data_IF_892356786008
#
_entry.id   IF_892356786008
#
_cell.length_a   1.000
_cell.length_b   1.000
_cell.length_c   1.000
_cell.angle_alpha   90.00
_cell.angle_beta   90.00
_cell.angle_gamma   90.00
#
_symmetry.space_group_name_H-M   'P 1'
#
loop_
_entity.id
_entity.type
_entity.pdbx_description
1 polymer ?
#
# COMPACT_ATOMS: atom_id res chain seq x y z
N UNK A 1 55.55 -31.73 24.81
CA UNK A 1 55.94 -32.21 24.37
C UNK A 1 57.89 -32.31 23.89
N UNK A 2 58.10 -33.66 24.40
CA UNK A 2 59.85 -33.41 24.01
C UNK A 2 60.31 -33.38 22.88
N UNK A 3 60.92 -32.53 22.38
CA UNK A 3 61.45 -32.26 21.38
C UNK A 3 62.52 -33.36 20.50
N UNK A 4 62.39 -33.47 19.38
CA UNK A 4 63.08 -34.36 18.53
C UNK A 4 64.65 -34.27 18.18
N UNK A 5 65.05 -33.67 19.36
CA UNK A 5 66.27 -32.88 19.51
C UNK A 5 67.20 -34.12 20.69
N UNK A 6 65.59 -34.51 21.37
CA UNK A 6 66.26 -35.67 22.01
C UNK A 6 66.04 -37.23 22.17
N UNK A 7 65.63 -37.06 21.09
CA UNK A 7 65.76 -38.78 20.14
C UNK A 7 67.17 -39.26 20.42
N UNK A 8 67.37 -40.63 20.63
CA UNK A 8 68.32 -41.78 20.07
C UNK A 8 69.09 -41.10 18.98
N UNK A 9 70.18 -41.74 18.00
CA UNK A 9 70.53 -41.37 17.27
C UNK A 9 70.04 -41.99 16.39
N UNK A 10 69.81 -43.64 16.43
CA UNK A 10 69.20 -44.20 15.15
C UNK A 10 67.49 -43.62 14.62
N UNK A 11 66.84 -42.69 15.88
CA UNK A 11 65.78 -41.72 15.62
C UNK A 11 65.94 -40.49 14.82
N UNK A 12 66.79 -40.02 15.32
CA UNK A 12 67.41 -38.53 14.74
C UNK A 12 67.68 -39.00 13.48
N UNK A 13 67.95 -39.65 12.47
CA UNK A 13 68.61 -40.13 11.24
C UNK A 13 67.09 -39.96 10.44
N UNK A 14 66.00 -40.67 11.11
CA UNK A 14 64.55 -41.09 10.48
C UNK A 14 64.54 -39.51 10.00
N UNK A 15 65.01 -37.83 10.98
CA UNK A 15 64.21 -36.32 10.80
C UNK A 15 65.17 -35.77 10.40
N UNK A 16 66.17 -36.67 9.31
CA UNK A 16 67.59 -35.82 9.49
C UNK A 16 66.56 -34.32 7.69
N UNK A 17 66.85 -33.17 8.07
CA UNK A 17 66.24 -32.59 7.06
C UNK A 17 66.67 -32.86 5.69
N UNK A 18 66.14 -32.70 4.63
CA UNK A 18 66.51 -32.88 2.99
C UNK A 18 67.42 -31.50 2.60
N UNK A 19 67.58 -31.98 1.64
CA UNK A 19 68.80 -31.19 1.05
C UNK A 19 68.18 -29.86 1.06
N UNK A 20 68.87 -28.53 1.01
CA UNK A 20 68.49 -27.14 1.14
C UNK A 20 67.70 -27.31 -1.29
N UNK A 21 66.42 -26.81 -0.91
CA UNK A 21 66.20 -26.36 -2.16
C UNK A 21 67.13 -26.02 -3.00
N UNK A 22 67.46 -26.01 -4.59
CA UNK A 22 67.77 -25.06 -5.30
C UNK A 22 66.73 -23.94 -5.66
N UNK A 23 67.53 -22.51 -5.80
CA UNK A 23 66.61 -21.20 -5.90
C UNK A 23 65.82 -21.83 -7.50
N UNK A 24 64.88 -21.45 -7.76
CA UNK A 24 64.29 -21.31 -8.43
C UNK A 24 63.75 -19.92 -8.97
N UNK A 25 63.47 -19.49 -10.15
CA UNK A 25 62.76 -18.36 -10.38
C UNK A 25 61.23 -18.02 -9.92
N UNK A 26 60.95 -17.24 -9.58
CA UNK A 26 59.42 -17.17 -9.29
C UNK A 26 58.71 -17.14 -10.34
N UNK A 27 57.48 -17.88 -10.66
CA UNK A 27 56.57 -17.52 -12.20
C UNK A 27 55.78 -16.52 -11.91
N UNK A 28 55.36 -16.27 -10.78
CA UNK A 28 54.51 -15.03 -10.08
C UNK A 28 54.87 -13.66 -10.49
N UNK A 29 54.18 -12.59 -10.15
CA UNK A 29 54.29 -11.30 -10.26
C UNK A 29 54.80 -10.58 -8.66
N UNK A 30 55.89 -9.68 -9.03
CA UNK A 30 56.49 -9.28 -7.72
C UNK A 30 55.57 -8.76 -7.06
N UNK A 31 55.52 -9.67 -5.68
CA UNK A 31 53.71 -8.71 -4.48
C UNK A 31 53.83 -7.41 -4.37
N UNK A 32 55.28 -6.57 -4.65
CA UNK A 32 54.93 -5.18 -4.64
C UNK A 32 54.29 -4.49 -5.88
N UNK A 33 54.12 -5.39 -6.64
CA UNK A 33 54.09 -4.59 -8.20
C UNK A 33 52.03 -4.91 -8.61
N UNK A 34 51.56 -5.90 -7.76
CA UNK A 34 50.49 -6.14 -7.60
C UNK A 34 49.36 -4.84 -7.53
N UNK A 35 49.31 -4.49 -8.69
CA UNK A 35 48.23 -3.36 -8.62
C UNK A 35 46.96 -3.33 -8.73
N UNK A 36 45.77 -2.89 -7.69
CA UNK A 36 44.22 -3.25 -8.50
C UNK A 36 44.14 -3.01 -9.99
N UNK A 37 42.80 -3.51 -10.18
CA UNK A 37 42.30 -2.88 -11.80
C UNK A 37 41.93 -2.36 -11.63
N UNK A 38 41.56 -1.25 -12.67
CA UNK A 38 41.18 -0.18 -12.82
C UNK A 38 39.57 -0.48 -13.12
N UNK A 39 39.32 -0.73 -12.07
CA UNK A 39 37.11 -1.01 -12.25
C UNK A 39 36.28 -0.27 -12.45
N UNK A 40 35.65 0.46 -13.12
CA UNK A 40 34.55 2.05 -13.52
C UNK A 40 33.29 1.08 -12.39
N UNK A 41 32.65 2.23 -11.99
CA UNK A 41 31.55 1.86 -11.17
C UNK A 41 30.44 1.75 -12.42
N UNK A 42 29.52 0.90 -11.56
CA UNK A 42 28.03 0.29 -12.46
C UNK A 42 27.13 1.23 -12.76
N UNK A 43 27.25 2.54 -12.77
CA UNK A 43 26.40 3.56 -12.94
C UNK A 43 25.79 3.85 -14.12
N UNK A 44 26.95 3.34 -14.65
CA UNK A 44 26.73 3.82 -16.53
C UNK A 44 26.08 2.57 -17.23
N UNK A 45 26.07 1.14 -16.97
CA UNK A 45 25.16 0.25 -16.98
C UNK A 45 23.82 0.79 -16.36
N UNK A 46 23.34 1.12 -14.72
CA UNK A 46 21.94 1.03 -14.92
C UNK A 46 21.57 2.13 -15.28
N UNK A 47 22.12 3.04 -15.69
CA UNK A 47 21.85 4.33 -17.13
C UNK A 47 21.14 3.60 -17.90
N UNK A 48 21.87 2.75 -18.88
CA UNK A 48 21.46 1.97 -20.06
C UNK A 48 20.81 0.97 -20.01
N UNK A 49 20.17 0.12 -18.96
CA UNK A 49 19.12 -0.44 -18.60
C UNK A 49 18.05 0.34 -18.13
N UNK A 50 17.73 1.11 -17.65
CA UNK A 50 16.51 2.25 -17.51
C UNK A 50 16.72 2.49 -18.88
N UNK A 51 17.21 2.82 -19.69
CA UNK A 51 17.05 3.56 -21.20
C UNK A 51 16.67 2.53 -21.74
N UNK A 52 16.69 1.43 -21.81
CA UNK A 52 16.63 0.16 -22.94
C UNK A 52 15.00 -0.12 -21.89
N UNK A 53 14.84 -0.40 -20.51
CA UNK A 53 13.28 -0.40 -19.88
C UNK A 53 12.46 0.12 -20.72
N UNK A 54 12.56 1.21 -20.71
CA UNK A 54 11.77 2.48 -21.23
C UNK A 54 11.57 2.56 -23.04
N UNK A 55 12.69 2.34 -23.46
CA UNK A 55 12.51 2.26 -25.00
C UNK A 55 11.66 1.24 -25.14
N UNK A 56 11.97 -0.11 -24.69
CA UNK A 56 10.79 -1.34 -25.33
C UNK A 56 10.00 -1.04 -24.67
N UNK A 57 9.08 -0.43 -23.47
CA UNK A 57 8.12 0.71 -23.52
C UNK A 57 7.60 1.21 -24.06
N UNK A 58 8.23 1.98 -24.88
CA UNK A 58 7.62 3.01 -25.75
C UNK A 58 7.93 2.42 -27.26
N UNK A 59 8.40 1.47 -27.70
CA UNK A 59 8.18 0.73 -29.02
C UNK A 59 7.11 -0.37 -29.11
N UNK A 60 6.08 0.19 -28.58
CA UNK A 60 4.71 -0.08 -29.53
C UNK A 60 4.30 -1.88 -30.04
N UNK A 61 4.86 -2.86 -29.13
CA UNK A 61 4.52 -4.18 -29.90
C UNK A 61 5.11 -4.89 -28.64
N UNK A 62 4.08 -5.87 -27.84
CA UNK A 62 2.91 -6.27 -27.54
C UNK A 62 2.97 -6.69 -26.75
N UNK A 63 1.19 -6.24 -26.24
CA UNK A 63 1.10 -7.63 -25.04
C UNK A 63 1.65 -8.02 -23.72
N UNK A 64 1.29 -7.03 -22.63
CA UNK A 64 0.76 -7.33 -21.48
C UNK A 64 -0.47 -8.09 -21.22
N UNK A 65 -0.33 -9.45 -22.50
CA UNK A 65 -1.08 -10.54 -22.54
C UNK A 65 -1.21 -11.29 -20.91
N UNK A 66 -3.02 -11.60 -20.72
CA UNK A 66 -3.62 -11.61 -19.75
C UNK A 66 -3.09 -13.13 -19.22
N UNK A 67 -1.65 -13.04 -19.27
CA UNK A 67 -1.02 -15.11 -19.06
C UNK A 67 -0.14 -14.60 -17.24
N UNK A 68 -0.83 -14.07 -16.56
CA UNK A 68 -0.19 -14.15 -15.50
C UNK A 68 -0.51 -15.70 -15.33
N UNK A 69 0.51 -16.62 -15.03
CA UNK A 69 0.60 -18.04 -14.60
C UNK A 69 0.37 -17.66 -12.65
N UNK A 70 -0.94 -18.43 -12.27
CA UNK A 70 -1.48 -18.48 -11.04
C UNK A 70 -0.19 -19.08 -10.23
N UNK A 71 0.36 -18.33 -9.77
CA UNK A 71 1.89 -18.36 -8.99
C UNK A 71 3.49 -18.28 -8.97
N UNK A 72 3.26 -17.08 -10.19
CA UNK A 72 4.67 -16.29 -9.56
C UNK A 72 4.81 -14.99 -8.75
N UNK A 73 5.89 -14.58 -8.05
CA UNK A 73 5.63 -13.40 -6.84
C UNK A 73 5.93 -12.44 -8.18
N UNK A 74 5.55 -11.46 -8.25
CA UNK A 74 5.57 -10.25 -9.08
C UNK A 74 7.36 -9.96 -8.47
N UNK A 75 8.42 -9.75 -8.76
CA UNK A 75 9.50 -9.22 -8.77
C UNK A 75 9.41 -8.12 -8.46
N UNK A 76 9.57 -7.65 -7.18
CA UNK A 76 9.54 -6.02 -6.56
C UNK A 76 10.33 -5.30 -7.57
N UNK A 77 9.97 -4.70 -8.55
CA UNK A 77 10.63 -3.91 -9.90
C UNK A 77 10.25 -2.41 -9.52
N UNK A 78 11.04 -1.03 -9.30
CA UNK A 78 10.53 0.18 -9.30
C UNK A 78 9.57 0.46 -10.54
N UNK A 79 9.31 -0.66 -11.32
CA UNK A 79 8.17 -0.03 -12.30
C UNK A 79 7.10 -0.38 -12.01
N UNK A 80 7.11 -1.23 -11.06
CA UNK A 80 5.87 -1.85 -10.47
C UNK A 80 5.17 -0.74 -9.54
N UNK A 81 6.13 -0.36 -8.84
CA UNK A 81 6.09 0.09 -7.60
C UNK A 81 5.47 1.87 -8.12
N UNK A 82 5.96 2.49 -9.06
CA UNK A 82 5.73 3.76 -9.54
C UNK A 82 3.94 3.75 -10.24
N UNK A 83 3.81 2.43 -11.39
CA UNK A 83 2.68 2.31 -11.54
C UNK A 83 1.28 1.85 -10.35
N UNK A 84 1.99 1.54 -9.60
CA UNK A 84 0.89 0.96 -8.33
C UNK A 84 0.96 2.50 -7.60
N UNK A 85 2.03 3.44 -7.38
CA UNK A 85 1.45 5.01 -6.36
C UNK A 85 0.77 5.56 -7.44
N UNK A 86 1.32 5.72 -8.80
CA UNK A 86 0.66 6.40 -9.70
C UNK A 86 -1.46 6.34 -9.75
N UNK A 87 -1.49 4.72 -10.12
CA UNK A 87 -3.15 4.03 -9.31
C UNK A 87 -3.54 4.72 -8.54
N UNK A 88 -3.21 4.75 -7.38
CA UNK A 88 -3.35 4.96 -5.80
C UNK A 88 -3.66 6.73 -6.02
N UNK A 89 -2.83 7.42 -6.38
CA UNK A 89 -2.70 8.70 -6.27
C UNK A 89 -4.29 9.23 -7.79
N UNK A 90 -4.08 9.17 -8.33
CA UNK A 90 -5.28 8.83 -9.46
C UNK A 90 -6.44 8.79 -8.43
N UNK A 91 -7.12 7.66 -7.98
CA UNK A 91 -7.95 7.20 -7.17
C UNK A 91 -8.16 7.91 -6.09
N UNK A 92 -7.07 8.94 -5.32
CA UNK A 92 -7.54 9.54 -4.29
C UNK A 92 -8.11 10.69 -5.05
N UNK A 93 -6.81 11.48 -6.23
CA UNK A 93 -7.38 12.87 -6.72
C UNK A 93 -9.10 12.73 -6.91
N UNK A 94 -9.55 11.39 -7.91
CA UNK A 94 -10.94 11.72 -8.88
C UNK A 94 -11.76 11.40 -7.34
N UNK A 95 -11.83 10.48 -6.03
CA UNK A 95 -12.57 10.67 -5.11
C UNK A 95 -12.58 11.85 -4.63
N UNK A 96 -11.85 12.89 -4.29
CA UNK A 96 -11.63 13.97 -3.62
C UNK A 96 -12.27 15.32 -4.91
N UNK A 97 -11.83 14.71 -6.15
CA UNK A 97 -12.62 15.85 -6.86
C UNK A 97 -14.30 15.79 -7.11
N UNK A 98 -14.56 14.01 -6.43
CA UNK A 98 -16.17 13.67 -6.93
C UNK A 98 -16.64 14.35 -5.43
N UNK A 99 -15.79 14.58 -4.25
CA UNK A 99 -16.17 15.11 -2.93
C UNK A 99 -16.68 16.57 -3.57
N UNK A 100 -15.72 17.51 -4.06
CA UNK A 100 -15.69 18.81 -4.35
C UNK A 100 -16.85 19.08 -5.15
N UNK A 101 -17.33 18.65 -6.22
CA UNK A 101 -18.51 18.31 -6.72
C UNK A 101 -19.71 18.30 -5.98
N UNK A 102 -19.48 17.29 -5.65
CA UNK A 102 -20.66 17.11 -4.63
C UNK A 102 -20.90 18.04 -3.92
N UNK A 103 -19.97 18.67 -3.07
CA UNK A 103 -19.74 19.46 -2.20
C UNK A 103 -20.36 20.96 -2.72
N UNK A 104 -20.03 21.08 -4.26
CA UNK A 104 -20.11 22.36 -4.80
C UNK A 104 -21.80 22.42 -5.10
N UNK A 105 -21.76 21.28 -5.63
CA UNK A 105 -23.82 21.16 -6.27
C UNK A 105 -24.83 20.82 -5.17
N UNK A 106 -24.13 20.57 -3.60
CA UNK A 106 -24.89 20.69 -2.61
C UNK A 106 -26.18 21.77 -2.11
N UNK A 107 -27.30 22.09 -2.68
CA UNK A 107 -28.01 23.29 -2.21
C UNK A 107 -28.77 22.24 -1.12
N UNK A 108 -29.17 22.62 0.01
CA UNK A 108 -30.01 21.75 0.84
C UNK A 108 -31.61 22.57 1.35
N UNK A 109 -31.31 23.81 0.55
CA UNK A 109 -32.52 24.55 0.28
C UNK A 109 -33.59 24.44 -0.29
N UNK A 110 -32.95 23.58 -1.86
CA UNK A 110 -33.57 22.81 -2.79
C UNK A 110 -34.19 22.08 -2.53
N UNK A 111 -34.31 20.87 -1.38
CA UNK A 111 -34.79 20.03 -1.49
C UNK A 111 -35.92 19.98 -1.15
N UNK A 112 -37.29 19.91 -2.11
CA UNK A 112 -38.71 19.30 -1.58
C UNK A 112 -38.67 18.80 -0.76
N UNK A 113 -38.35 17.35 -0.07
CA UNK A 113 -38.93 16.81 1.23
C UNK A 113 -38.09 17.03 2.27
N UNK A 114 -37.24 18.26 2.25
CA UNK A 114 -36.81 18.80 3.50
C UNK A 114 -37.66 19.84 4.18
N UNK A 115 -39.12 19.18 4.99
CA UNK A 115 -39.91 19.80 4.98
C UNK A 115 -40.10 19.97 6.66
N UNK A 116 -40.28 21.47 7.21
CA UNK A 116 -40.38 21.54 8.26
C UNK A 116 -39.62 22.27 9.70
N UNK A 117 -40.12 22.98 10.24
CA UNK A 117 -39.04 23.75 11.03
C UNK A 117 -37.56 23.28 11.38
N UNK A 118 -36.06 23.78 11.38
CA UNK A 118 -34.65 22.84 11.63
C UNK A 118 -34.96 22.57 13.65
N UNK A 119 -35.37 23.55 13.78
CA UNK A 119 -35.45 23.47 15.36
C UNK A 119 -35.99 22.68 15.77
N UNK A 120 -37.43 22.05 15.25
CA UNK A 120 -38.00 20.89 15.55
C UNK A 120 -38.03 19.44 14.94
N UNK A 121 -36.70 19.54 14.32
CA UNK A 121 -36.03 18.26 13.90
C UNK A 121 -34.96 17.88 14.34
N UNK A 122 -35.81 16.30 14.74
CA UNK A 122 -34.44 15.30 15.36
C UNK A 122 -34.11 14.63 14.14
N UNK A 123 -32.87 14.83 14.45
CA UNK A 123 -32.02 13.75 13.19
C UNK A 123 -31.23 12.35 14.10
N UNK A 124 -31.74 11.02 13.28
CA UNK A 124 -31.58 10.02 14.01
C UNK A 124 -30.48 9.12 12.86
N UNK A 125 -29.00 8.72 13.22
CA UNK A 125 -28.70 8.42 12.94
C UNK A 125 -28.20 6.56 13.17
N UNK A 126 -27.50 6.28 12.02
CA UNK A 126 -26.78 4.41 12.50
C UNK A 126 -28.37 3.56 12.91
N UNK A 127 -29.19 4.07 12.30
CA UNK A 127 -30.91 2.99 12.30
C UNK A 127 -30.32 1.58 11.52
N UNK A 128 -30.94 0.28 12.02
CA UNK A 128 -31.23 -0.59 11.79
C UNK A 128 -31.72 -0.53 9.85
N UNK A 129 -31.09 -1.14 9.15
CA UNK A 129 -31.53 -1.34 7.86
C UNK A 129 -32.74 -1.78 7.35
N UNK A 130 -33.39 -2.70 8.41
CA UNK A 130 -34.82 -3.01 8.46
C UNK A 130 -35.77 -2.24 8.64
N UNK A 131 -35.25 -1.11 9.60
CA UNK A 131 -36.45 -0.32 10.52
C UNK A 131 -37.58 0.45 9.68
N UNK A 132 -38.44 0.24 10.29
CA UNK A 132 -39.65 1.26 9.46
C UNK A 132 -40.05 2.40 9.98
N UNK A 133 -40.86 3.03 9.62
CA UNK A 133 -41.16 4.31 10.09
C UNK A 133 -42.05 4.32 10.73
N UNK A 134 -43.23 2.86 11.05
CA UNK A 134 -43.82 2.78 11.74
C UNK A 134 -43.19 2.25 13.22
N UNK A 135 -42.10 1.60 13.44
CA UNK A 135 -41.06 1.50 14.15
C UNK A 135 -41.14 2.83 14.78
N UNK A 136 -40.08 3.63 14.20
CA UNK A 136 -39.82 5.14 14.58
C UNK A 136 -40.71 6.04 15.42
N UNK A 137 -42.02 5.58 14.94
CA UNK A 137 -43.39 6.68 15.03
C UNK A 137 -43.56 6.40 16.52
N UNK A 138 -43.49 4.64 16.72
CA UNK A 138 -44.01 4.15 17.47
C UNK A 138 -43.08 4.48 18.89
N UNK A 139 -42.16 3.83 18.78
CA UNK A 139 -40.60 4.47 20.10
C UNK A 139 -40.23 6.26 20.35
N UNK A 140 -40.68 6.83 19.33
CA UNK A 140 -40.38 8.47 19.61
C UNK A 140 -41.87 9.25 19.94
N UNK A 141 -42.92 8.72 20.07
CA UNK A 141 -44.42 9.00 20.31
C UNK A 141 -44.29 9.32 21.78
N UNK A 142 -43.69 8.90 22.50
CA UNK A 142 -43.69 8.74 24.06
C UNK A 142 -42.94 10.05 24.45
N UNK A 143 -42.02 10.62 23.65
CA UNK A 143 -41.58 12.09 24.07
C UNK A 143 -42.07 13.26 23.39
N UNK A 144 -42.89 13.43 22.38
CA UNK A 144 -43.67 14.09 22.36
C UNK A 144 -44.62 13.81 20.87
N UNK A 145 -45.37 14.79 20.39
CA UNK A 145 -46.55 14.92 19.47
C UNK A 145 -45.63 14.88 17.88
N UNK A 146 -45.57 13.79 16.86
CA UNK A 146 -44.95 13.73 15.81
C UNK A 146 -45.66 14.80 14.88
N UNK A 147 -45.23 15.46 14.42
CA UNK A 147 -45.99 15.48 13.31
C UNK A 147 -45.64 14.93 11.41
N UNK A 148 -44.03 15.00 11.35
CA UNK A 148 -44.23 13.96 10.24
C UNK A 148 -42.53 13.09 10.83
N UNK A 149 -42.45 11.69 9.81
CA UNK A 149 -41.57 11.17 9.81
C UNK A 149 -40.59 10.84 8.67
N UNK A 150 -39.49 11.10 8.34
CA UNK A 150 -38.91 10.87 7.13
C UNK A 150 -37.80 10.01 7.45
N UNK A 151 -38.19 8.24 6.82
CA UNK A 151 -37.03 7.48 7.08
C UNK A 151 -35.99 7.72 5.32
N UNK A 152 -34.96 7.96 5.15
CA UNK A 152 -34.16 8.08 3.99
C UNK A 152 -33.97 6.95 3.43
N UNK A 153 -34.25 6.64 1.96
CA UNK A 153 -33.92 5.77 1.37
C UNK A 153 -33.24 6.03 -0.06
N UNK A 154 -32.47 4.77 -0.66
CA UNK A 154 -31.50 4.99 -1.40
C UNK A 154 -32.44 4.83 -2.53
N UNK A 155 -31.55 5.38 -4.07
CA UNK A 155 -32.86 5.08 -5.20
C UNK A 155 -33.15 3.33 -5.54
N UNK A 156 -32.60 2.54 -5.06
CA UNK A 156 -32.97 1.45 -4.74
C UNK A 156 -34.00 0.72 -3.39
N UNK A 157 -34.55 2.03 -3.20
CA UNK A 157 -35.17 1.26 -1.81
C UNK A 157 -35.19 1.07 -0.17
N UNK A 158 -33.49 0.96 -0.05
CA UNK A 158 -32.78 0.42 0.66
C UNK A 158 -32.92 1.28 1.97
N UNK A 159 -33.21 1.58 3.30
CA UNK A 159 -32.94 2.27 4.24
C UNK A 159 -31.24 2.76 3.88
N UNK A 160 -30.89 4.24 3.94
CA UNK A 160 -29.82 4.75 4.08
C UNK A 160 -29.25 4.35 6.21
N UNK A 161 -30.06 3.91 6.81
CA UNK A 161 -29.85 4.14 8.04
C UNK A 161 -29.50 5.26 8.89
N UNK A 162 -30.69 6.41 8.09
CA UNK A 162 -30.56 7.54 8.78
C UNK A 162 -32.22 8.09 8.55
N UNK A 163 -32.93 8.55 10.05
CA UNK A 163 -34.39 9.78 9.87
C UNK A 163 -34.28 10.91 9.98
N UNK A 164 -35.28 11.53 10.18
CA UNK A 164 -35.83 12.80 10.46
C UNK A 164 -37.15 12.89 11.09
N UNK A 165 -37.55 13.61 12.28
CA UNK A 165 -38.69 13.36 13.18
C UNK A 165 -38.64 14.98 13.40
N UNK A 166 -40.16 15.38 12.41
CA UNK A 166 -40.42 16.46 13.05
C UNK A 166 -41.33 16.38 14.21
N UNK A 167 -41.70 17.32 15.00
CA UNK A 167 -42.30 17.79 16.05
C UNK A 167 -43.09 18.70 16.04
N UNK A 168 -44.10 18.74 16.22
CA UNK A 168 -45.17 20.01 16.94
C UNK A 168 -44.62 20.98 17.61
N UNK A 169 -44.09 20.53 18.26
CA UNK A 169 -43.34 21.53 19.36
C UNK A 169 -41.46 21.10 19.72
N UNK A 170 -41.18 22.56 19.42
CA UNK A 170 -39.68 22.80 20.03
C UNK A 170 -39.11 21.79 21.14
N UNK A 171 -40.22 22.28 22.17
CA UNK A 171 -40.06 21.58 23.88
C UNK A 171 -39.83 19.86 23.43
N UNK A 172 -40.69 19.46 23.10
CA UNK A 172 -40.49 17.89 22.76
C UNK A 172 -39.49 16.94 21.97
N UNK A 173 -38.62 18.21 21.75
CA UNK A 173 -37.65 17.92 20.30
C UNK A 173 -36.38 17.93 21.82
N UNK A 174 -35.78 19.13 22.39
CA UNK A 174 -35.34 19.25 23.07
C UNK A 174 -34.67 18.74 25.04
N UNK A 175 -36.38 18.03 25.42
CA UNK A 175 -35.94 17.08 26.40
C UNK A 175 -36.56 18.61 27.60
#
# INVERSE_FOLDING_TARGET
MPGTHLLPPNLLKLFAPRPPLPYARPVGKDIHRVTSKNVDGVASILARLKEATTATLIAGNGEVGDGMEEGEEPAFTLAEETKRQIRREERKKKKTEEFKIAKETYKPADDAEAIGDPYKTLFISRLNKNATESDLRREFESFGTIERVRLVRDQKGRCRGYAFIVYERERDMKG
#
